data_IF_706978954805
#
_entry.id   IF_706978954805
#
_cell.length_a   1.000
_cell.length_b   1.000
_cell.length_c   1.000
_cell.angle_alpha   90.00
_cell.angle_beta   90.00
_cell.angle_gamma   90.00
#
_symmetry.space_group_name_H-M   'P 1'
#
loop_
_entity.id
_entity.type
_entity.pdbx_description
1 polymer ?
#
# COMPACT_ATOMS: atom_id res chain seq x y z
N UNK A 1 38.27 -24.62 -55.30
CA UNK A 1 37.96 -23.47 -54.93
C UNK A 1 36.51 -24.43 -54.03
N UNK A 2 36.85 -24.00 -52.66
CA UNK A 2 35.65 -22.94 -52.14
C UNK A 2 34.08 -23.25 -52.35
N UNK A 3 33.66 -23.57 -51.61
CA UNK A 3 32.52 -22.63 -50.42
C UNK A 3 32.27 -23.28 -49.17
N UNK A 4 32.71 -22.78 -48.24
CA UNK A 4 32.38 -23.18 -46.41
C UNK A 4 30.75 -22.48 -46.23
N UNK A 5 29.92 -22.91 -45.91
CA UNK A 5 28.37 -22.71 -45.31
C UNK A 5 29.11 -22.91 -43.82
N UNK A 6 29.37 -21.41 -43.34
CA UNK A 6 28.92 -21.03 -41.81
C UNK A 6 27.85 -21.64 -41.55
N UNK A 7 27.23 -22.68 -40.67
CA UNK A 7 26.00 -22.91 -40.01
C UNK A 7 26.05 -22.49 -38.27
N UNK A 8 25.78 -21.26 -38.28
CA UNK A 8 25.55 -20.42 -37.08
C UNK A 8 24.39 -20.02 -36.94
N UNK A 9 23.60 -20.88 -36.12
CA UNK A 9 22.39 -20.79 -35.65
C UNK A 9 21.99 -21.12 -34.35
N UNK A 10 22.13 -19.95 -33.27
CA UNK A 10 21.22 -19.89 -32.54
C UNK A 10 20.88 -21.27 -31.58
N UNK A 11 21.26 -21.40 -30.58
CA UNK A 11 21.06 -21.97 -29.21
C UNK A 11 19.87 -20.67 -28.79
N UNK A 12 18.71 -20.50 -29.03
CA UNK A 12 17.94 -19.97 -28.31
C UNK A 12 17.82 -20.32 -26.93
N UNK A 13 17.83 -20.39 -26.20
CA UNK A 13 17.27 -20.71 -24.72
C UNK A 13 15.82 -20.29 -24.52
N UNK A 14 15.55 -21.27 -25.38
CA UNK A 14 13.52 -21.46 -24.80
C UNK A 14 13.83 -21.95 -23.31
N UNK A 15 14.58 -20.79 -22.43
CA UNK A 15 14.06 -21.05 -21.16
C UNK A 15 12.87 -20.33 -20.85
N UNK A 16 11.78 -21.99 -20.46
CA UNK A 16 10.33 -21.55 -20.28
C UNK A 16 10.55 -20.41 -18.89
N UNK A 17 10.18 -19.19 -19.46
CA UNK A 17 10.05 -18.62 -18.08
C UNK A 17 9.22 -19.23 -17.24
N UNK A 18 9.70 -19.69 -15.79
CA UNK A 18 8.96 -20.26 -15.23
C UNK A 18 8.01 -19.35 -14.11
N UNK A 19 6.39 -18.90 -14.79
CA UNK A 19 5.99 -18.33 -13.82
C UNK A 19 5.56 -19.20 -12.62
N UNK A 20 6.12 -18.08 -11.78
CA UNK A 20 6.09 -18.88 -10.12
C UNK A 20 4.24 -18.32 -10.16
N UNK A 21 3.93 -19.47 -10.26
CA UNK A 21 2.05 -19.28 -9.90
C UNK A 21 2.05 -18.67 -7.90
N UNK A 22 1.58 -17.81 -7.90
CA UNK A 22 1.63 -17.15 -5.89
C UNK A 22 0.66 -18.83 -5.79
N UNK A 23 1.63 -19.21 -4.44
CA UNK A 23 1.61 -20.62 -3.81
C UNK A 23 0.82 -19.45 -2.81
N UNK A 24 -0.47 -19.90 -2.59
CA UNK A 24 -1.56 -19.38 -1.35
C UNK A 24 -0.82 -20.33 -0.29
N UNK A 25 -0.56 -19.46 0.70
CA UNK A 25 0.16 -20.06 1.36
C UNK A 25 -0.66 -21.36 2.95
N UNK A 26 -0.31 -22.47 3.29
CA UNK A 26 -1.10 -23.08 4.01
C UNK A 26 -2.58 -22.62 5.09
N UNK A 27 -2.20 -21.66 6.09
CA UNK A 27 -3.00 -20.69 6.96
C UNK A 27 -2.98 -19.45 6.98
N UNK A 28 -3.94 -18.42 7.07
CA UNK A 28 -3.12 -17.18 7.06
C UNK A 28 -3.13 -17.39 8.85
N UNK A 29 -2.63 -15.88 9.01
CA UNK A 29 -2.80 -15.30 10.03
C UNK A 29 -4.12 -14.38 10.12
N UNK A 30 -4.79 -14.81 11.18
CA UNK A 30 -6.52 -14.13 11.35
C UNK A 30 -5.99 -13.24 11.74
N UNK A 31 -6.47 -11.88 11.62
CA UNK A 31 -5.85 -10.57 12.45
C UNK A 31 -7.90 -9.70 12.51
N UNK A 32 -8.37 -9.99 13.66
CA UNK A 32 -9.89 -9.45 13.50
C UNK A 32 -9.57 -7.89 13.41
N UNK A 33 -10.32 -6.94 13.02
CA UNK A 33 -9.72 -5.81 13.23
C UNK A 33 -11.35 -4.84 13.24
N UNK A 34 -12.12 -4.69 14.41
CA UNK A 34 -13.26 -3.87 13.88
C UNK A 34 -14.28 -4.93 13.45
N UNK A 35 -14.82 -4.68 12.82
CA UNK A 35 -15.84 -5.17 11.71
C UNK A 35 -15.74 -6.29 10.09
N UNK A 36 -14.26 -5.98 10.15
CA UNK A 36 -13.56 -6.77 9.44
C UNK A 36 -12.55 -8.04 9.37
N UNK A 37 -13.05 -8.82 8.82
CA UNK A 37 -11.98 -9.82 8.99
C UNK A 37 -10.87 -9.52 8.25
N UNK A 38 -9.59 -9.40 8.53
CA UNK A 38 -8.72 -8.93 7.46
C UNK A 38 -7.61 -10.20 7.63
N UNK A 39 -7.41 -11.48 6.54
CA UNK A 39 -6.62 -12.52 6.85
C UNK A 39 -5.24 -11.90 6.23
N UNK A 40 -3.84 -11.68 6.83
CA UNK A 40 -2.73 -12.06 6.80
C UNK A 40 -2.05 -12.79 6.11
N UNK A 41 -1.35 -13.23 4.78
CA UNK A 41 -0.98 -14.35 4.46
C UNK A 41 0.73 -14.03 4.60
N UNK A 42 1.63 -14.50 4.95
CA UNK A 42 2.99 -14.04 5.38
C UNK A 42 4.26 -15.65 3.71
N UNK A 43 4.67 -14.42 3.11
CA UNK A 43 5.51 -14.98 1.90
C UNK A 43 7.08 -15.81 2.88
N UNK A 44 7.21 -16.98 2.51
CA UNK A 44 8.08 -17.36 3.33
C UNK A 44 9.19 -18.13 2.11
N UNK A 45 10.34 -17.98 2.59
CA UNK A 45 11.92 -18.44 1.56
C UNK A 45 12.59 -18.74 2.23
N UNK A 46 12.98 -20.04 2.35
CA UNK A 46 13.60 -21.26 3.09
C UNK A 46 13.74 -21.26 3.99
N UNK A 47 12.33 -21.61 4.65
CA UNK A 47 11.29 -21.45 6.07
C UNK A 47 11.47 -20.12 6.22
N UNK A 48 12.08 -18.88 6.02
CA UNK A 48 12.51 -17.48 6.79
C UNK A 48 10.86 -16.77 6.00
N UNK A 49 10.50 -15.93 6.89
CA UNK A 49 9.48 -14.94 6.47
C UNK A 49 10.17 -13.52 5.43
N UNK A 50 9.66 -13.35 4.67
CA UNK A 50 10.36 -12.31 4.00
C UNK A 50 9.37 -10.96 3.86
N UNK A 51 7.95 -11.39 3.80
CA UNK A 51 6.46 -10.44 3.41
C UNK A 51 5.61 -10.59 3.66
N UNK A 52 4.43 -10.22 4.11
CA UNK A 52 3.15 -10.42 4.20
C UNK A 52 2.34 -9.61 3.10
N UNK A 53 1.09 -10.11 2.85
CA UNK A 53 0.16 -9.71 2.34
C UNK A 53 -1.36 -9.99 2.93
N UNK A 54 -2.23 -8.88 1.87
CA UNK A 54 -3.70 -9.00 2.84
C UNK A 54 -4.65 -9.18 1.38
N UNK A 55 -5.28 -9.72 1.09
CA UNK A 55 -6.81 -9.57 0.02
C UNK A 55 -7.64 -8.73 1.10
N UNK A 56 -7.49 -7.20 0.70
CA UNK A 56 -8.44 -6.59 1.38
C UNK A 56 -9.93 -6.68 0.39
N UNK A 57 -11.36 -6.91 0.73
CA UNK A 57 -12.47 -5.83 0.26
C UNK A 57 -13.63 -5.76 1.47
N UNK A 58 -13.57 -4.20 1.08
CA UNK A 58 -14.37 -3.34 2.34
C UNK A 58 -15.33 -2.46 1.69
N UNK A 59 -16.01 -1.90 2.60
CA UNK A 59 -16.66 -0.61 2.21
C UNK A 59 -15.73 0.30 2.83
N UNK A 60 -16.12 1.53 1.84
CA UNK A 60 -15.07 2.71 1.80
C UNK A 60 -15.89 3.74 1.53
N UNK A 61 -17.15 3.68 2.37
CA UNK A 61 -18.23 4.83 2.21
C UNK A 61 -18.71 5.36 3.51
N UNK A 62 -19.76 5.86 3.92
CA UNK A 62 -20.03 5.86 5.14
C UNK A 62 -22.02 5.35 4.84
N UNK A 63 -22.04 5.27 4.15
CA UNK A 63 -23.31 4.51 3.28
C UNK A 63 -22.84 3.22 2.49
N UNK A 64 -24.64 2.27 2.76
CA UNK A 64 -23.82 0.97 2.28
C UNK A 64 -24.03 0.72 0.53
N UNK A 65 -23.95 1.71 -0.26
CA UNK A 65 -24.46 2.17 -1.62
C UNK A 65 -22.74 1.76 -2.20
N UNK A 66 -22.22 2.32 -1.72
CA UNK A 66 -20.82 2.48 -2.61
C UNK A 66 -20.28 1.26 -3.44
N UNK A 67 -19.40 0.79 -3.91
CA UNK A 67 -18.96 -0.06 -4.58
C UNK A 67 -17.42 -0.81 -3.70
N UNK A 68 -17.52 -2.04 -3.52
CA UNK A 68 -16.65 -2.34 -2.29
C UNK A 68 -14.80 -1.99 -2.87
N UNK A 69 -14.10 -1.71 -2.13
CA UNK A 69 -12.71 -1.41 -2.33
C UNK A 69 -12.10 -2.92 -2.73
N UNK A 70 -11.60 -3.52 -3.67
CA UNK A 70 -10.79 -4.64 -3.68
C UNK A 70 -9.16 -4.00 -4.11
N UNK A 71 -8.53 -4.72 -3.00
CA UNK A 71 -6.90 -4.44 -3.55
C UNK A 71 -6.25 -5.61 -2.56
N UNK A 72 -5.08 -5.93 -3.27
CA UNK A 72 -3.83 -6.65 -2.15
C UNK A 72 -2.90 -5.39 -1.42
N UNK A 73 -2.85 -5.42 -0.06
CA UNK A 73 -1.99 -4.90 0.50
C UNK A 73 -0.58 -5.88 0.32
N UNK A 74 0.89 -5.00 0.84
CA UNK A 74 1.72 -5.40 1.09
C UNK A 74 2.32 -5.46 2.20
N UNK A 75 3.07 -5.66 3.21
CA UNK A 75 4.28 -5.45 3.86
C UNK A 75 5.88 -6.50 3.97
N UNK A 76 6.33 -5.40 4.52
CA UNK A 76 7.80 -6.30 4.45
C UNK A 76 7.91 -7.61 5.62
N UNK A 77 9.20 -7.56 5.79
CA UNK A 77 9.63 -8.68 6.82
C UNK A 77 9.17 -8.36 8.82
N UNK A 78 9.18 -6.77 9.10
CA UNK A 78 9.04 -6.34 9.69
C UNK A 78 7.86 -5.49 9.91
N UNK A 79 6.06 -5.94 9.25
CA UNK A 79 5.34 -5.04 8.80
C UNK A 79 5.12 -3.60 8.52
N UNK A 80 6.07 -3.03 7.45
CA UNK A 80 6.41 -1.78 6.88
C UNK A 80 5.22 -1.80 5.70
N UNK A 81 4.53 -0.73 5.30
CA UNK A 81 3.75 -1.01 4.47
C UNK A 81 4.95 -0.96 3.05
N UNK A 82 4.62 -1.92 2.13
CA UNK A 82 5.54 -1.91 0.82
C UNK A 82 4.61 -1.53 -0.41
N UNK A 83 3.21 -1.37 -0.35
CA UNK A 83 2.29 -0.97 -1.93
C UNK A 83 0.98 -1.74 -1.29
N UNK A 84 0.76 -1.87 -2.90
CA UNK A 84 -0.78 -2.56 -3.37
C UNK A 84 -1.05 -2.42 -4.52
N UNK A 85 -2.04 -3.49 -5.11
CA UNK A 85 -2.10 -3.86 -6.40
C UNK A 85 -3.68 -4.59 -6.35
N UNK A 86 -4.12 -4.02 -7.74
CA UNK A 86 -5.58 -4.17 -7.84
C UNK A 86 -5.95 -5.17 -8.98
N UNK A 87 -7.20 -5.74 -8.97
CA UNK A 87 -7.73 -6.45 -9.81
C UNK A 87 -7.59 -5.63 -11.28
N UNK A 88 -6.69 -5.67 -12.81
CA UNK A 88 -5.98 -4.72 -13.80
C UNK A 88 -6.79 -3.72 -13.39
N UNK A 89 -6.26 -2.48 -12.31
CA UNK A 89 -6.63 -1.25 -12.36
C UNK A 89 -7.92 -0.52 -12.22
N UNK A 90 -8.67 -2.02 -11.72
CA UNK A 90 -10.05 -1.69 -11.12
C UNK A 90 -10.11 -2.48 -9.50
N UNK A 91 -11.37 -1.21 -9.14
CA UNK A 91 -11.71 -1.80 -8.07
C UNK A 91 -11.02 -1.10 -6.77
N UNK A 92 -11.23 0.58 -7.05
CA UNK A 92 -11.14 1.46 -6.10
C UNK A 92 -12.09 2.47 -6.55
N UNK A 93 -13.03 3.39 -6.25
CA UNK A 93 -13.74 4.23 -6.97
C UNK A 93 -13.54 5.21 -5.92
N UNK A 94 -14.45 6.56 -6.43
CA UNK A 94 -14.50 7.87 -5.69
C UNK A 94 -15.94 7.92 -5.14
N UNK A 95 -16.19 9.08 -4.71
CA UNK A 95 -17.81 9.60 -4.78
C UNK A 95 -18.02 9.37 -5.92
N UNK A 96 -19.93 8.87 -5.70
CA UNK A 96 -20.58 8.73 -7.02
C UNK A 96 -20.00 7.92 -7.81
N UNK A 97 -19.83 6.67 -7.16
CA UNK A 97 -19.08 5.49 -8.04
C UNK A 97 -18.05 5.59 -8.96
N UNK A 98 -16.88 7.21 -9.29
CA UNK A 98 -16.12 7.32 -10.06
C UNK A 98 -15.10 6.52 -9.85
N UNK A 99 -14.79 5.94 -11.07
CA UNK A 99 -13.60 4.53 -10.81
C UNK A 99 -12.18 5.77 -10.65
N UNK A 100 -10.93 5.29 -10.15
CA UNK A 100 -9.45 5.79 -10.12
C UNK A 100 -9.01 5.82 -11.13
N UNK A 101 -8.42 7.04 -11.38
CA UNK A 101 -7.31 7.35 -12.27
C UNK A 101 -5.97 6.66 -11.93
N UNK A 102 -5.05 6.71 -13.14
CA UNK A 102 -3.89 6.62 -12.65
C UNK A 102 -3.25 7.36 -12.01
N UNK A 103 -3.35 8.54 -11.40
CA UNK A 103 -2.90 9.54 -10.85
C UNK A 103 -3.37 9.54 -9.53
N UNK A 104 -4.82 8.89 -9.15
CA UNK A 104 -5.34 8.44 -8.23
C UNK A 104 -4.43 7.56 -7.57
N UNK A 105 -4.52 6.81 -7.92
CA UNK A 105 -3.53 5.72 -7.72
C UNK A 105 -2.08 5.75 -7.20
N UNK A 106 -1.49 6.43 -8.05
CA UNK A 106 -0.45 7.34 -7.43
C UNK A 106 -0.06 7.89 -6.60
N UNK A 107 -1.23 8.74 -6.26
CA UNK A 107 -1.71 9.62 -5.07
C UNK A 107 -1.86 9.03 -3.77
N UNK A 108 -2.90 8.03 -3.87
CA UNK A 108 -2.73 6.91 -3.53
C UNK A 108 -1.49 6.04 -1.93
N UNK A 109 -0.40 5.56 -3.49
CA UNK A 109 0.60 4.62 -3.00
C UNK A 109 0.97 5.92 -2.23
N UNK A 110 1.55 7.18 -2.65
CA UNK A 110 2.39 7.83 -2.00
C UNK A 110 2.35 8.48 -1.23
N UNK A 111 0.82 8.61 -0.37
CA UNK A 111 -0.33 8.84 0.49
C UNK A 111 0.22 7.87 1.72
N UNK A 112 0.13 6.55 1.00
CA UNK A 112 0.49 5.51 1.97
C UNK A 112 2.01 5.16 2.52
N UNK A 113 2.89 5.55 1.60
CA UNK A 113 4.41 5.53 2.09
C UNK A 113 4.70 6.46 3.16
N UNK A 114 3.84 7.64 2.99
CA UNK A 114 3.93 8.65 4.01
C UNK A 114 3.76 7.94 5.13
N UNK A 115 4.65 8.18 6.60
CA UNK A 115 4.35 8.57 8.01
C UNK A 115 3.19 9.62 8.12
N UNK A 116 1.77 9.35 8.26
CA UNK A 116 0.95 10.12 8.18
C UNK A 116 -0.06 10.39 9.14
N UNK A 117 0.89 11.13 9.82
CA UNK A 117 0.30 11.27 11.91
C UNK A 117 -0.82 11.68 12.03
N UNK A 118 -1.86 12.86 10.91
CA UNK A 118 -2.75 13.30 11.25
C UNK A 118 -4.44 12.06 11.44
N UNK A 119 -4.27 10.72 10.26
CA UNK A 119 -4.84 9.86 9.93
C UNK A 119 -4.96 9.15 11.66
N UNK A 120 -3.41 9.39 12.23
CA UNK A 120 -3.86 8.09 13.69
C UNK A 120 -4.04 8.92 14.93
N UNK A 121 -4.62 9.50 15.23
CA UNK A 121 -5.79 10.41 15.82
C UNK A 121 -6.78 11.01 15.37
N UNK A 122 -7.62 10.29 14.25
CA UNK A 122 -8.75 10.61 13.49
C UNK A 122 -9.81 9.95 13.79
N UNK A 123 -11.10 9.96 14.14
CA UNK A 123 -12.02 9.46 13.76
C UNK A 123 -12.94 9.47 12.74
N UNK A 124 -13.74 8.29 11.96
CA UNK A 124 -14.11 9.13 10.89
C UNK A 124 -14.92 9.98 10.73
N UNK A 125 -16.05 10.42 11.78
CA UNK A 125 -16.46 11.32 11.82
C UNK A 125 -15.74 12.65 11.48
N UNK A 126 -14.76 12.84 11.89
CA UNK A 126 -13.56 14.29 11.89
C UNK A 126 -13.61 14.19 10.34
N UNK A 127 -13.41 13.14 9.21
CA UNK A 127 -13.08 13.26 8.14
C UNK A 127 -13.63 13.99 7.14
N UNK A 128 -14.73 14.41 7.84
CA UNK A 128 -16.12 15.28 6.70
C UNK A 128 -16.35 16.27 7.48
N UNK A 129 -16.75 17.54 6.94
CA UNK A 129 -17.92 18.72 7.49
C UNK A 129 -19.38 17.66 8.01
N UNK A 130 -19.44 17.73 9.42
CA UNK A 130 -20.71 17.09 9.56
C UNK A 130 -21.99 17.43 9.19
N UNK A 131 -21.64 18.79 8.15
CA UNK A 131 -22.85 19.77 7.53
C UNK A 131 -23.15 19.61 6.43
N UNK A 132 -22.03 19.32 5.58
CA UNK A 132 -21.91 18.94 3.93
C UNK A 132 -21.78 17.85 3.96
N UNK A 133 -21.22 17.07 4.71
CA UNK A 133 -20.38 15.91 4.06
C UNK A 133 -19.28 15.70 3.50
N UNK A 134 -18.62 17.05 3.22
CA UNK A 134 -17.36 17.76 2.47
C UNK A 134 -16.54 17.41 3.41
N UNK A 135 -15.10 16.57 2.40
CA UNK A 135 -13.61 16.34 3.69
C UNK A 135 -13.13 18.02 3.80
N UNK A 136 -12.79 17.83 5.31
CA UNK A 136 -11.83 18.82 5.57
C UNK A 136 -11.12 18.98 5.14
N UNK A 137 -10.74 20.16 5.10
CA UNK A 137 -9.48 21.44 4.43
C UNK A 137 -7.96 20.89 4.35
N UNK A 138 -8.60 20.73 6.04
CA UNK A 138 -7.03 20.09 6.52
C UNK A 138 -6.40 18.71 5.57
N UNK A 139 -7.33 17.58 5.25
CA UNK A 139 -7.19 16.30 4.21
C UNK A 139 -7.14 16.19 2.95
N UNK A 140 -7.67 17.70 2.77
CA UNK A 140 -7.87 18.08 0.81
C UNK A 140 -6.18 17.54 0.90
N UNK A 141 -5.28 18.07 0.73
CA UNK A 141 -4.02 17.86 0.52
C UNK A 141 -3.28 16.89 0.76
N UNK A 142 -3.56 15.69 1.79
CA UNK A 142 -3.11 14.91 1.68
C UNK A 142 -4.02 13.17 1.20
N UNK A 143 -5.62 13.68 0.52
CA UNK A 143 -6.29 12.58 0.17
C UNK A 143 -6.40 12.33 -1.13
N UNK A 144 -6.70 11.40 -2.15
CA UNK A 144 -7.20 11.20 -3.05
C UNK A 144 -8.54 12.39 -3.11
N UNK A 145 -8.56 13.33 -3.82
CA UNK A 145 -10.32 13.86 -3.76
C UNK A 145 -11.45 13.49 -3.88
N UNK A 146 -12.05 13.43 -3.23
CA UNK A 146 -13.60 12.63 -3.62
C UNK A 146 -13.34 11.12 -2.92
N UNK A 147 -12.25 10.97 -2.27
CA UNK A 147 -12.11 9.23 -1.80
C UNK A 147 -11.40 9.74 -0.23
N UNK A 148 -11.67 10.45 0.92
CA UNK A 148 -11.02 10.42 2.25
C UNK A 148 -11.61 9.09 2.81
N UNK A 149 -12.61 8.45 2.71
CA UNK A 149 -12.73 7.51 3.37
C UNK A 149 -11.83 6.38 3.15
N UNK A 150 -11.83 5.75 1.64
CA UNK A 150 -10.97 4.98 1.20
C UNK A 150 -9.70 5.33 1.15
N UNK A 151 -9.33 6.45 1.31
CA UNK A 151 -7.97 6.80 1.94
C UNK A 151 -7.68 6.62 3.27
N UNK A 152 -8.56 6.75 4.25
CA UNK A 152 -8.57 6.45 5.72
C UNK A 152 -8.27 5.07 6.28
N UNK A 153 -9.05 4.15 5.70
CA UNK A 153 -9.63 3.10 5.49
C UNK A 153 -8.11 2.32 5.20
N UNK A 154 -7.67 2.62 4.39
CA UNK A 154 -6.42 1.80 3.41
C UNK A 154 -5.27 2.24 4.92
N UNK A 155 -5.18 3.67 4.98
CA UNK A 155 -4.08 3.30 5.86
C UNK A 155 -4.01 3.24 7.31
N UNK A 156 -5.07 3.08 8.05
CA UNK A 156 -5.67 2.37 8.95
C UNK A 156 -5.03 0.78 8.90
N UNK A 157 -5.39 0.42 7.83
CA UNK A 157 -4.88 -0.94 7.77
C UNK A 157 -3.54 -1.57 7.42
N UNK A 158 -3.00 -0.04 6.51
CA UNK A 158 -1.56 -0.42 6.24
C UNK A 158 -0.69 0.32 7.51
N UNK A 159 -0.99 1.08 8.43
CA UNK A 159 -0.39 1.57 9.84
C UNK A 159 -0.24 0.97 10.87
N UNK A 160 -1.86 0.77 11.00
CA UNK A 160 -2.52 0.84 12.31
C UNK A 160 -2.56 -0.71 12.74
N UNK A 161 -3.68 -1.59 12.29
CA UNK A 161 -4.31 -2.57 12.20
C UNK A 161 -3.45 -3.98 11.85
N UNK A 162 -2.61 -4.02 10.62
CA UNK A 162 -1.78 -5.26 10.42
C UNK A 162 -0.48 -4.64 11.20
N UNK A 163 0.33 -3.74 11.12
CA UNK A 163 1.65 -4.19 11.32
C UNK A 163 1.16 -4.10 13.16
N UNK A 164 0.67 -3.59 14.06
CA UNK A 164 0.19 -4.04 15.24
C UNK A 164 0.07 -5.42 15.27
N UNK A 165 -0.92 -6.08 14.86
CA UNK A 165 -1.25 -7.50 15.01
C UNK A 165 0.18 -8.31 14.69
N UNK A 166 0.90 -8.06 13.71
CA UNK A 166 2.35 -8.73 13.36
C UNK A 166 3.15 -8.65 14.30
N UNK A 167 3.41 -7.17 14.94
CA UNK A 167 4.42 -6.80 15.71
C UNK A 167 3.89 -8.14 16.65
N UNK A 168 3.06 -8.10 17.76
CA UNK A 168 2.16 -8.89 18.92
C UNK A 168 2.71 -9.96 18.52
N UNK A 169 2.09 -10.53 17.29
CA UNK A 169 1.95 -12.31 17.29
C UNK A 169 3.90 -12.36 16.58
N UNK A 170 4.26 -11.87 16.14
CA UNK A 170 5.76 -12.38 15.68
C UNK A 170 7.05 -11.77 16.88
N UNK A 171 7.21 -10.61 17.17
CA UNK A 171 7.64 -10.19 18.65
C UNK A 171 8.71 -9.29 17.66
N UNK A 172 7.69 -8.46 16.66
CA UNK A 172 9.01 -7.66 16.01
C UNK A 172 8.84 -5.95 16.49
N UNK A 173 10.27 -5.82 16.78
CA UNK A 173 10.16 -4.52 17.45
C UNK A 173 9.93 -3.78 16.31
N UNK A 174 9.46 -2.35 16.73
CA UNK A 174 9.18 -1.27 15.92
C UNK A 174 10.25 -0.07 15.89
N UNK A 175 10.50 -0.47 14.18
CA UNK A 175 11.91 1.02 14.05
C UNK A 175 11.14 2.03 14.16
N UNK A 176 11.71 3.24 14.90
CA UNK A 176 11.43 4.29 14.83
C UNK A 176 11.17 5.32 13.43
N UNK A 177 10.08 5.68 12.78
CA UNK A 177 9.98 5.93 11.32
C UNK A 177 11.39 7.05 11.56
N UNK A 178 12.03 7.08 10.51
CA UNK A 178 13.48 7.71 10.17
C UNK A 178 12.49 8.94 10.18
N UNK A 179 13.44 9.77 11.19
CA UNK A 179 13.38 11.25 11.10
C UNK A 179 14.80 11.59 10.10
N UNK A 180 14.05 12.29 8.79
CA UNK A 180 14.75 12.74 7.97
C UNK A 180 15.91 13.61 8.33
N UNK A 181 17.01 13.61 8.23
CA UNK A 181 18.05 14.32 8.82
C UNK A 181 18.04 15.12 7.93
N UNK A 182 17.49 16.54 8.58
CA UNK A 182 17.91 17.94 8.24
C UNK A 182 19.57 18.20 8.85
N UNK A 183 20.51 17.48 8.11
CA UNK A 183 21.27 17.80 8.39
C UNK A 183 22.00 19.16 7.47
N UNK A 184 22.16 20.79 7.94
CA UNK A 184 22.48 21.62 7.19
C UNK A 184 23.23 22.13 6.23
N UNK A 185 23.12 22.92 5.20
CA UNK A 185 23.56 23.54 4.14
C UNK A 185 23.33 24.70 4.93
N UNK A 186 24.81 25.02 5.55
CA UNK A 186 24.71 26.66 6.08
C UNK A 186 24.71 27.15 5.01
N UNK A 187 24.38 28.57 5.22
CA UNK A 187 24.00 30.00 4.83
C UNK A 187 25.62 30.52 4.66
N UNK A 188 26.22 30.38 3.49
CA UNK A 188 27.15 31.22 3.44
C UNK A 188 27.20 32.43 2.99
N UNK A 189 27.11 33.36 3.99
CA UNK A 189 26.96 35.08 3.42
C UNK A 189 28.80 35.28 3.33
N UNK A 190 29.14 35.98 1.80
CA UNK A 190 30.04 36.14 1.80
C UNK A 190 30.02 38.03 2.16
N UNK A 191 30.78 38.88 2.57
CA UNK A 191 30.90 40.09 2.18
C UNK A 191 31.36 40.35 0.71
N UNK A 192 30.50 41.41 0.43
CA UNK A 192 30.82 42.65 -0.91
C UNK A 192 31.99 43.89 0.16
N UNK A 193 33.30 43.36 -1.00
CA UNK A 193 33.71 44.75 -0.44
C UNK A 193 33.38 45.87 -1.69
#
# INVERSE_FOLDING_TARGET
MSRHFHLVFALVFLFPFLGMKPVKPKKPFVIVSGKVDIEVFSIKKRKKIRSFYSDVETPVCMEDICELAKLRLFWDENGNYCGFKTPKKHGLTKIDHRPFSESDYKALDAFLRKDNPPFENMEPVQLVDGITGATVPELKSHCVPGAVFTTYTLWQIAHSQVPKALREKLNIEKKPAGKNSEAGLKQSTKPIH
#
